data_IF_528004550409
#
_entry.id   IF_528004550409
#
_cell.length_a   1.000
_cell.length_b   1.000
_cell.length_c   1.000
_cell.angle_alpha   90.00
_cell.angle_beta   90.00
_cell.angle_gamma   90.00
#
_symmetry.space_group_name_H-M   'P 1'
#
loop_
_entity.id
_entity.type
_entity.pdbx_description
1 polymer ?
#
# COMPACT_ATOMS: atom_id res chain seq x y z
N UNK A 1 -6.92 -10.40 7.24
CA UNK A 1 -7.99 -10.16 7.31
C UNK A 1 -9.13 -8.91 6.40
N UNK A 2 -8.34 -7.88 6.70
CA UNK A 2 -8.84 -6.81 6.16
C UNK A 2 -8.98 -6.99 4.78
N UNK A 3 -7.77 -7.54 4.07
CA UNK A 3 -7.39 -7.72 2.49
C UNK A 3 -7.96 -8.97 2.26
N UNK A 4 -7.93 -9.99 2.45
CA UNK A 4 -9.01 -11.03 1.71
C UNK A 4 -10.36 -10.54 2.12
N UNK A 5 -10.77 -9.93 2.78
CA UNK A 5 -12.41 -9.63 2.98
C UNK A 5 -12.51 -8.15 1.73
N UNK A 6 -11.67 -7.17 1.62
CA UNK A 6 -11.72 -6.48 0.58
C UNK A 6 -11.31 -6.89 -1.07
N UNK A 7 -10.81 -8.10 -1.11
CA UNK A 7 -10.08 -8.57 -2.41
C UNK A 7 -11.28 -9.73 -2.71
N UNK A 8 -12.07 -10.25 -1.80
CA UNK A 8 -12.62 -11.45 -1.65
C UNK A 8 -12.26 -12.66 -2.09
N UNK A 9 -11.19 -12.95 -1.46
CA UNK A 9 -10.17 -13.86 -1.47
C UNK A 9 -9.53 -14.91 -0.73
N UNK A 10 -9.48 -16.37 -0.90
CA UNK A 10 -9.70 -16.90 0.57
C UNK A 10 -7.88 -16.67 1.24
N UNK A 11 -7.51 -16.60 2.46
CA UNK A 11 -6.48 -15.91 3.59
C UNK A 11 -5.02 -16.42 3.01
N UNK A 12 -5.52 -17.93 2.52
CA UNK A 12 -4.49 -18.74 2.38
C UNK A 12 -3.69 -18.09 1.25
N UNK A 13 -3.85 -17.71 0.16
CA UNK A 13 -3.36 -16.56 -1.15
C UNK A 13 -2.74 -15.63 -0.44
N UNK A 14 -3.01 -14.84 1.02
CA UNK A 14 -2.17 -13.44 1.56
C UNK A 14 -1.51 -13.65 2.53
N UNK A 15 -1.87 -15.09 3.21
CA UNK A 15 -0.84 -14.83 4.91
C UNK A 15 0.50 -15.59 4.49
N UNK A 16 1.22 -14.59 5.09
CA UNK A 16 2.97 -14.94 4.85
C UNK A 16 3.59 -15.28 5.99
N UNK A 17 4.23 -15.41 6.14
CA UNK A 17 5.29 -15.88 7.48
C UNK A 17 5.47 -14.79 8.39
N UNK A 18 5.28 -13.71 8.23
CA UNK A 18 5.65 -12.55 9.18
C UNK A 18 6.96 -12.98 9.49
N UNK A 19 6.82 -12.43 11.11
CA UNK A 19 8.25 -12.36 11.67
C UNK A 19 8.73 -13.83 11.66
N UNK A 20 8.47 -14.68 10.60
CA UNK A 20 9.43 -15.97 10.54
C UNK A 20 8.45 -17.36 11.22
N UNK A 21 7.31 -17.45 10.64
CA UNK A 21 6.33 -18.67 11.30
C UNK A 21 6.82 -19.47 10.09
N UNK A 22 6.50 -20.60 10.57
CA UNK A 22 6.85 -21.76 9.67
C UNK A 22 5.51 -22.36 8.92
N UNK A 23 5.55 -23.40 7.87
CA UNK A 23 4.25 -24.01 6.98
C UNK A 23 3.50 -23.98 8.30
N UNK A 24 3.15 -24.81 9.41
CA UNK A 24 2.63 -25.25 10.16
C UNK A 24 1.86 -24.07 10.45
N UNK A 25 2.43 -23.10 11.24
CA UNK A 25 2.11 -21.38 11.64
C UNK A 25 1.80 -20.86 10.70
N UNK A 26 2.16 -20.25 9.70
CA UNK A 26 1.05 -19.84 8.12
C UNK A 26 0.02 -20.45 8.06
N UNK A 27 0.02 -21.96 8.27
CA UNK A 27 -1.72 -22.57 8.11
C UNK A 27 -2.43 -22.17 8.83
N UNK A 28 -2.29 -22.02 10.62
CA UNK A 28 -3.07 -21.79 11.60
C UNK A 28 -3.62 -20.43 11.46
N UNK A 29 -2.47 -19.35 11.07
CA UNK A 29 -2.71 -18.17 10.73
C UNK A 29 -3.89 -18.00 9.70
N UNK A 30 -3.38 -18.64 8.58
CA UNK A 30 -4.90 -18.34 7.68
C UNK A 30 -6.12 -19.44 8.10
N UNK A 31 -5.98 -20.03 8.89
CA UNK A 31 -7.29 -20.80 9.37
C UNK A 31 -7.66 -19.75 10.35
N UNK A 32 -6.97 -18.84 11.26
CA UNK A 32 -7.87 -18.01 12.04
C UNK A 32 -8.00 -16.93 11.25
N UNK A 33 -7.96 -16.30 10.24
CA UNK A 33 -8.18 -15.54 9.62
C UNK A 33 -9.44 -15.58 8.45
N UNK A 34 -9.64 -17.00 8.41
CA UNK A 34 -10.95 -17.39 7.66
C UNK A 34 -11.84 -17.47 8.93
N UNK A 35 -11.40 -17.89 10.15
CA UNK A 35 -12.69 -18.15 11.24
C UNK A 35 -13.19 -17.04 11.37
N UNK A 36 -12.36 -15.77 11.42
CA UNK A 36 -12.93 -14.39 11.68
C UNK A 36 -13.64 -13.83 10.65
N UNK A 37 -13.36 -14.14 8.92
CA UNK A 37 -14.21 -13.57 7.98
C UNK A 37 -15.37 -14.63 7.93
N UNK A 38 -15.49 -16.03 8.08
CA UNK A 38 -16.72 -16.52 8.71
C UNK A 38 -17.30 -15.80 9.84
N UNK A 39 -16.83 -15.53 10.89
CA UNK A 39 -17.94 -15.04 12.37
C UNK A 39 -18.56 -13.80 11.54
N UNK A 40 -17.49 -12.96 10.66
CA UNK A 40 -18.09 -11.48 10.25
C UNK A 40 -18.67 -11.62 9.48
N UNK A 41 -19.20 -12.45 8.69
CA UNK A 41 -20.04 -12.77 7.38
C UNK A 41 -21.69 -11.87 7.36
N UNK A 42 -21.69 -11.33 6.15
CA UNK A 42 -22.59 -10.53 5.85
C UNK A 42 -22.33 -9.48 6.43
N UNK A 43 -21.28 -8.64 6.92
CA UNK A 43 -20.95 -7.45 7.45
C UNK A 43 -19.75 -6.79 6.40
N UNK A 44 -18.65 -7.28 5.90
CA UNK A 44 -18.05 -7.36 5.15
C UNK A 44 -18.11 -6.42 3.87
N UNK A 45 -19.01 -5.88 3.37
CA UNK A 45 -19.11 -5.13 2.55
C UNK A 45 -19.19 -3.77 2.83
N UNK A 46 -18.97 -3.69 3.44
CA UNK A 46 -18.50 -2.01 3.79
C UNK A 46 -17.44 -1.82 4.10
N UNK A 47 -16.62 -1.12 3.38
CA UNK A 47 -15.05 -1.26 4.01
C UNK A 47 -14.82 -0.69 5.34
N UNK A 48 -15.94 0.38 5.86
CA UNK A 48 -15.68 0.66 7.46
C UNK A 48 -15.93 -0.41 8.13
N UNK A 49 -16.90 -1.08 8.39
CA UNK A 49 -17.34 -2.34 8.78
C UNK A 49 -16.07 -3.38 8.83
N UNK A 50 -15.45 -3.32 7.43
CA UNK A 50 -14.80 -4.49 7.31
C UNK A 50 -13.26 -3.87 8.23
N UNK A 51 -12.95 -2.64 8.30
CA UNK A 51 -12.03 -2.26 9.14
C UNK A 51 -12.56 -2.26 11.20
N UNK A 52 -13.67 -1.73 11.00
CA UNK A 52 -14.08 -1.72 12.63
C UNK A 52 -14.03 -2.91 12.90
N UNK A 53 -13.92 -4.63 12.27
CA UNK A 53 -14.37 -5.86 12.55
C UNK A 53 -12.89 -6.89 12.45
N UNK A 54 -12.43 -6.59 11.11
CA UNK A 54 -11.26 -7.12 11.35
C UNK A 54 -9.91 -6.65 10.83
N UNK A 55 -10.13 -5.11 11.45
CA UNK A 55 -8.74 -4.13 11.40
C UNK A 55 -8.25 -4.22 12.34
N UNK A 56 -7.24 -2.77 13.13
CA UNK A 56 -6.10 -2.56 13.70
C UNK A 56 -6.50 -0.96 14.09
N UNK A 57 -6.46 -0.65 15.22
CA UNK A 57 -6.05 0.64 15.32
C UNK A 57 -5.33 1.32 14.48
N UNK A 58 -4.17 1.13 14.51
CA UNK A 58 -2.76 1.43 13.81
C UNK A 58 -3.20 1.76 11.75
N UNK A 59 -4.16 0.35 11.37
CA UNK A 59 -4.54 0.45 9.75
C UNK A 59 -5.41 1.24 9.63
N UNK A 60 -6.79 1.58 10.68
CA UNK A 60 -7.56 2.82 11.08
C UNK A 60 -7.51 4.04 11.15
N UNK A 61 -6.00 4.34 11.99
CA UNK A 61 -5.27 5.76 12.07
C UNK A 61 -4.21 6.10 10.57
N UNK A 62 -3.63 5.06 9.82
CA UNK A 62 -2.88 5.34 8.51
C UNK A 62 -4.44 5.64 7.88
N UNK A 63 -5.45 4.76 7.26
CA UNK A 63 -6.54 4.72 7.01
C UNK A 63 -7.01 6.61 6.45
N UNK A 64 -6.96 6.71 8.05
CA UNK A 64 -7.74 8.41 8.17
C UNK A 64 -7.06 9.16 7.81
N UNK A 65 -5.11 8.65 7.95
CA UNK A 65 -4.31 9.50 7.64
C UNK A 65 -4.52 10.19 5.94
N UNK A 66 -4.38 8.89 5.16
CA UNK A 66 -4.16 9.01 4.03
C UNK A 66 -5.48 9.45 3.26
N UNK A 67 -6.97 9.45 3.65
CA UNK A 67 -8.18 10.70 3.49
C UNK A 67 -7.46 11.71 3.84
N UNK A 68 -7.07 12.30 4.74
CA UNK A 68 -7.08 13.58 5.42
C UNK A 68 -5.76 14.27 3.91
N UNK A 69 -4.43 13.65 4.28
CA UNK A 69 -3.48 14.03 3.55
C UNK A 69 -3.98 14.16 1.66
N UNK A 70 -5.37 13.20 1.23
CA UNK A 70 -5.66 13.48 -0.18
C UNK A 70 -6.62 15.03 -0.12
N UNK A 71 -7.40 15.20 1.36
CA UNK A 71 -8.03 16.13 1.51
C UNK A 71 -7.54 17.80 1.33
N UNK A 72 -6.06 17.87 1.60
CA UNK A 72 -4.74 18.56 1.75
C UNK A 72 -4.04 18.75 1.46
N UNK A 73 -4.70 17.90 0.05
CA UNK A 73 -3.83 17.78 -1.36
C UNK A 73 -2.36 17.84 -1.55
N UNK A 74 -1.93 16.70 -0.08
CA UNK A 74 -0.71 16.38 0.07
C UNK A 74 -0.48 15.06 0.08
N UNK A 75 0.67 14.28 -1.23
CA UNK A 75 0.97 12.93 -1.15
C UNK A 75 1.82 12.09 -0.20
N UNK A 76 0.88 11.80 -0.09
CA UNK A 76 1.46 10.29 0.71
C UNK A 76 2.36 9.50 0.56
N UNK A 77 3.62 9.04 0.68
CA UNK A 77 4.43 7.76 0.84
C UNK A 77 3.72 6.73 1.04
N UNK A 78 3.12 5.44 1.06
CA UNK A 78 2.99 4.10 1.08
C UNK A 78 4.11 3.36 1.17
N UNK A 79 3.91 2.49 2.54
CA UNK A 79 5.06 1.69 3.06
C UNK A 79 5.12 0.37 2.36
N UNK A 80 5.27 -0.76 3.14
CA UNK A 80 4.81 -2.13 2.84
C UNK A 80 3.39 -2.73 2.91
N UNK A 81 3.20 -4.16 3.19
CA UNK A 81 2.02 -4.26 3.58
C UNK A 81 0.54 -3.81 4.51
N UNK A 82 1.28 -3.60 5.35
CA UNK A 82 -0.10 -3.28 6.04
C UNK A 82 -0.30 -1.56 5.67
N UNK A 83 0.66 -0.98 5.74
CA UNK A 83 0.11 0.50 4.99
C UNK A 83 -0.93 0.69 3.37
N UNK A 84 0.02 -0.48 2.98
CA UNK A 84 -0.79 -0.97 0.91
C UNK A 84 -2.26 -1.47 1.69
N UNK A 85 -2.39 -1.97 2.57
CA UNK A 85 -3.61 -2.34 3.50
C UNK A 85 -5.12 -1.33 4.05
N UNK A 86 -4.49 -0.07 4.47
CA UNK A 86 -4.73 0.85 5.20
C UNK A 86 -4.66 1.82 3.95
N UNK A 87 -4.16 1.70 2.51
CA UNK A 87 -4.28 2.64 1.56
C UNK A 87 -5.43 1.98 0.79
N UNK A 88 -5.35 0.77 0.72
CA UNK A 88 -6.84 0.19 0.34
C UNK A 88 -8.04 0.62 0.94
N UNK A 89 -8.21 0.18 2.41
CA UNK A 89 -9.31 0.70 2.90
C UNK A 89 -9.90 2.28 2.86
N UNK A 90 -8.77 3.14 2.44
CA UNK A 90 -8.93 4.58 2.50
C UNK A 90 -9.61 4.50 1.05
N UNK A 91 -8.94 4.12 0.25
CA UNK A 91 -9.51 4.05 -1.47
C UNK A 91 -10.74 3.60 -1.82
N UNK A 92 -10.93 2.89 -0.91
CA UNK A 92 -12.38 1.90 -1.10
C UNK A 92 -13.31 2.68 -0.30
N UNK A 93 -12.96 3.42 0.69
CA UNK A 93 -13.96 4.46 1.38
C UNK A 93 -14.30 6.32 0.22
N UNK A 94 -13.12 6.37 -0.06
CA UNK A 94 -13.19 7.57 -0.87
C UNK A 94 -12.12 7.41 -2.29
N UNK A 95 -12.37 7.10 -3.61
CA UNK A 95 -11.58 6.59 -4.94
C UNK A 95 -10.30 7.70 -5.21
N UNK A 96 -11.48 8.88 -4.84
CA UNK A 96 -10.49 10.04 -5.31
C UNK A 96 -8.79 9.93 -4.04
N UNK A 97 -9.04 9.18 -3.46
CA UNK A 97 -7.37 8.93 -2.37
C UNK A 97 -6.55 8.35 -3.16
N UNK A 98 -6.65 7.99 -4.05
CA UNK A 98 -5.53 6.73 -5.08
C UNK A 98 -4.98 7.98 -5.56
N UNK A 99 -5.24 9.14 -6.15
CA UNK A 99 -4.43 10.15 -7.21
C UNK A 99 -3.33 10.22 -6.09
N UNK A 100 -3.22 10.68 -4.76
CA UNK A 100 -2.36 11.30 -3.71
C UNK A 100 -1.67 10.03 -2.74
N UNK A 101 -1.64 8.68 -3.52
CA UNK A 101 -0.94 7.54 -3.13
C UNK A 101 0.10 7.24 -3.99
N UNK A 102 1.37 7.42 -3.17
CA UNK A 102 2.82 6.59 -4.15
C UNK A 102 3.09 5.75 -3.28
N UNK A 103 3.51 4.61 -3.95
CA UNK A 103 4.33 3.21 -3.20
C UNK A 103 5.52 3.25 -3.42
N UNK A 104 6.30 3.12 -1.93
CA UNK A 104 7.49 3.32 -1.94
C UNK A 104 8.42 1.72 -2.14
N UNK A 105 7.72 0.93 -1.61
CA UNK A 105 8.37 -0.21 -1.90
C UNK A 105 7.38 -1.56 -2.27
N UNK A 106 7.84 -2.26 -3.14
CA UNK A 106 7.53 -3.69 -3.03
C UNK A 106 7.56 -4.78 -2.10
N UNK A 107 7.09 -5.25 -1.00
CA UNK A 107 7.75 -5.75 0.09
C UNK A 107 7.92 -7.27 -0.35
N UNK A 108 8.35 -7.90 0.79
CA UNK A 108 8.44 -9.75 0.17
C UNK A 108 7.02 -10.28 1.05
N UNK A 109 6.41 -9.71 1.70
CA UNK A 109 5.30 -10.55 1.90
C UNK A 109 4.34 -11.25 0.87
N UNK A 110 4.26 -12.09 1.10
CA UNK A 110 3.52 -12.98 -0.32
C UNK A 110 2.37 -12.18 -0.79
N UNK A 111 0.93 -11.54 0.37
CA UNK A 111 -0.15 -11.30 0.19
C UNK A 111 0.44 -9.51 -1.04
N UNK A 112 1.33 -9.02 -0.50
CA UNK A 112 1.26 -7.48 -1.10
C UNK A 112 1.72 -7.12 -2.44
N UNK A 113 1.86 -8.29 -3.00
CA UNK A 113 1.69 -8.02 -4.70
C UNK A 113 0.25 -7.62 -4.91
N UNK A 114 -0.36 -9.11 -4.35
CA UNK A 114 -2.51 -8.78 -4.60
C UNK A 114 -3.04 -7.61 -4.39
N UNK A 115 -2.46 -6.90 -3.43
CA UNK A 115 -2.79 -5.83 -2.83
C UNK A 115 -2.68 -4.34 -3.97
N UNK A 116 -1.23 -4.25 -4.05
CA UNK A 116 -0.61 -3.49 -4.67
C UNK A 116 -1.17 -2.93 -6.26
N UNK A 117 -1.85 -4.81 -6.83
CA UNK A 117 -2.30 -5.23 -8.23
C UNK A 117 -4.12 -4.52 -7.88
N UNK A 118 -4.42 -4.67 -6.89
CA UNK A 118 -5.96 -4.28 -6.72
C UNK A 118 -6.04 -2.83 -6.60
N UNK A 119 -5.05 -2.15 -6.17
CA UNK A 119 -5.04 -0.90 -6.51
C UNK A 119 -4.25 -0.01 -7.30
N UNK A 120 -3.66 -0.79 -8.62
CA UNK A 120 -3.16 -0.33 -9.84
C UNK A 120 -1.94 0.02 -9.45
N UNK A 121 -1.29 -0.04 -8.29
CA UNK A 121 -0.21 0.57 -7.84
C UNK A 121 1.30 0.18 -8.23
N UNK A 122 2.04 0.87 -8.92
CA UNK A 122 3.61 0.95 -9.32
C UNK A 122 4.42 1.47 -8.07
N UNK A 123 5.00 0.05 -7.36
CA UNK A 123 5.87 0.57 -6.21
C UNK A 123 7.28 1.57 -7.00
N UNK A 124 8.15 2.27 -6.07
CA UNK A 124 9.34 3.06 -6.30
C UNK A 124 10.18 1.87 -6.38
N UNK A 125 10.53 0.98 -5.40
CA UNK A 125 11.41 0.48 -5.14
C UNK A 125 11.20 -0.84 -5.17
N UNK A 126 12.01 -2.08 -5.61
CA UNK A 126 11.76 -3.43 -5.17
C UNK A 126 13.26 -4.64 -4.33
N UNK A 127 13.56 -3.85 -3.29
CA UNK A 127 14.27 -4.29 -2.68
C UNK A 127 14.32 -5.63 -1.54
N UNK A 128 13.01 -6.28 -1.46
CA UNK A 128 12.55 -7.46 -0.99
C UNK A 128 12.56 -7.11 0.49
N UNK A 129 12.41 -5.76 1.18
CA UNK A 129 12.11 -4.90 2.39
C UNK A 129 10.66 -6.03 2.98
N UNK A 130 10.96 -6.20 3.76
CA UNK A 130 9.68 -6.50 5.41
C UNK A 130 9.86 -6.03 6.37
N UNK A 131 10.69 -5.20 7.01
CA UNK A 131 10.53 -4.90 8.17
C UNK A 131 9.00 -3.91 8.53
N UNK A 132 8.81 -3.35 7.87
CA UNK A 132 7.63 -2.08 8.20
C UNK A 132 7.90 -0.54 8.93
N UNK A 133 7.22 -0.19 9.41
CA UNK A 133 7.63 1.27 10.21
C UNK A 133 8.04 1.94 9.71
N UNK A 134 7.61 2.33 8.39
CA UNK A 134 7.60 3.63 6.98
C UNK A 134 9.11 3.35 6.54
N UNK A 135 9.90 2.48 6.79
CA UNK A 135 11.11 2.04 6.30
C UNK A 135 11.39 2.46 4.83
N UNK A 136 10.81 1.37 3.87
CA UNK A 136 10.49 1.47 2.75
C UNK A 136 10.31 2.97 1.45
N UNK A 137 8.83 3.29 2.76
CA UNK A 137 8.71 4.75 2.37
C UNK A 137 9.91 6.08 2.21
N UNK A 138 10.37 5.70 3.69
CA UNK A 138 11.61 6.76 3.75
C UNK A 138 12.93 6.53 3.16
N UNK A 139 12.99 5.31 2.27
CA UNK A 139 13.92 5.06 1.27
C UNK A 139 14.04 5.89 -0.14
N UNK A 140 12.01 5.86 -0.26
CA UNK A 140 11.96 5.99 -1.99
C UNK A 140 11.68 7.58 -1.48
N UNK A 141 11.86 8.00 -0.59
CA UNK A 141 12.24 10.30 -0.48
C UNK A 141 13.23 10.42 -1.51
N UNK A 142 14.45 9.95 -1.20
CA UNK A 142 15.57 11.23 -2.03
C UNK A 142 14.77 10.74 -3.25
N UNK A 143 14.20 9.40 -4.11
CA UNK A 143 14.02 9.36 -5.42
C UNK A 143 13.05 10.57 -5.44
N UNK A 144 11.67 10.18 -4.64
CA UNK A 144 11.03 11.55 -5.12
C UNK A 144 11.43 13.07 -5.19
N UNK A 145 12.04 13.30 -4.39
CA UNK A 145 12.98 14.39 -4.20
C UNK A 145 13.94 14.76 -5.43
N UNK A 146 14.35 13.96 -5.92
CA UNK A 146 15.45 14.01 -7.18
C UNK A 146 14.56 14.36 -8.57
N UNK A 147 13.49 13.79 -8.48
CA UNK A 147 12.17 14.17 -9.26
C UNK A 147 11.63 15.51 -9.91
N UNK A 148 11.46 15.81 -8.66
CA UNK A 148 11.24 17.15 -8.35
C UNK A 148 12.33 18.32 -8.46
N UNK A 149 13.74 17.79 -7.97
CA UNK A 149 14.96 18.75 -8.72
C UNK A 149 15.13 18.83 -10.10
N UNK A 150 14.78 17.67 -11.10
CA UNK A 150 15.00 17.27 -12.38
C UNK A 150 13.52 17.88 -12.88
N UNK A 151 12.59 18.13 -12.67
CA UNK A 151 11.73 18.49 -13.11
C UNK A 151 11.67 20.00 -12.97
N UNK A 152 12.31 20.76 -11.83
CA UNK A 152 12.19 22.41 -11.39
C UNK A 152 13.22 22.64 -11.66
N UNK A 153 14.72 21.95 -12.07
CA UNK A 153 15.66 22.28 -11.88
C UNK A 153 16.67 21.95 -13.35
N UNK A 154 16.17 21.22 -13.99
CA UNK A 154 17.19 20.54 -15.00
C UNK A 154 17.09 22.05 -16.59
N UNK A 155 17.98 22.36 -16.45
CA UNK A 155 17.58 23.22 -18.13
C UNK A 155 17.14 22.47 -19.23
N UNK A 156 16.09 23.48 -19.84
CA UNK A 156 15.70 23.45 -20.89
C UNK A 156 16.90 22.82 -22.27
N UNK A 157 15.82 22.43 -23.63
CA UNK A 157 17.24 22.64 -24.50
C UNK A 157 17.42 23.87 -24.93
N UNK A 158 16.63 24.77 -24.97
CA UNK A 158 16.90 25.94 -24.86
C UNK A 158 18.21 26.83 -24.04
N UNK A 159 17.91 26.67 -23.28
CA UNK A 159 19.22 26.94 -22.03
C UNK A 159 20.21 26.13 -21.91
N UNK A 160 20.28 25.28 -22.83
CA UNK A 160 21.32 23.91 -22.73
C UNK A 160 22.11 24.15 -24.09
N UNK A 161 21.25 25.06 -25.14
CA UNK A 161 21.76 25.82 -26.08
C UNK A 161 21.91 23.99 -27.06
N UNK A 162 21.48 22.87 -27.00
CA UNK A 162 21.23 21.70 -27.56
C UNK A 162 20.39 22.61 -29.07
N UNK A 163 21.31 22.04 -29.90
CA UNK A 163 19.90 21.98 -31.62
C UNK A 163 19.29 20.97 -31.30
N UNK A 164 18.01 21.66 -31.83
CA UNK A 164 16.46 21.09 -32.18
C UNK A 164 17.32 19.85 -33.37
N UNK A 165 17.15 18.54 -32.91
CA UNK A 165 17.57 17.22 -33.90
C UNK A 165 16.40 16.45 -33.20
N UNK A 166 15.55 15.82 -34.51
CA UNK A 166 14.64 15.04 -33.68
C UNK A 166 15.27 13.73 -33.12
N UNK A 167 14.49 13.54 -31.97
CA UNK A 167 15.17 12.41 -31.17
C UNK A 167 14.50 11.12 -31.89
#
# INVERSE_FOLDING_TARGET
>A
AVASALLQCPASELTGPGTGLDAAGVSHKARVIEQALAFHDGYLDDPLQTLFRLGGFEIAALAGAYVACAQAGIVALVDGFICTVAAMVAVRLNPECREWLVFGHRGAEHGHHRVLQSLQAEPLLDLGLRLGEGSGAALAVPLVRLACDLHGQMATFAEAAVADRPA
#
